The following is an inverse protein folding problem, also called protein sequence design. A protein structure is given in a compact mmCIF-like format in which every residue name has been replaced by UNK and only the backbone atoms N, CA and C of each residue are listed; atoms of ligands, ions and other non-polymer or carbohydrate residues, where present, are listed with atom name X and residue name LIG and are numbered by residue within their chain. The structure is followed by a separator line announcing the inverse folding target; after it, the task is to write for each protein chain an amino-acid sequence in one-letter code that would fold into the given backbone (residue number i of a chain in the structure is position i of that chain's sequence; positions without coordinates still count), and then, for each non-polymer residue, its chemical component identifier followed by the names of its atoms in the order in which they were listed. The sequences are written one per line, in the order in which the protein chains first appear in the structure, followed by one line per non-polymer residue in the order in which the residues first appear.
data_IF_913887440805
#
_entry.id   IF_913887440805
#
_cell.length_a   1.000
_cell.length_b   1.000
_cell.length_c   1.000
_cell.angle_alpha   90.00
_cell.angle_beta   90.00
_cell.angle_gamma   90.00
#
_symmetry.space_group_name_H-M   'P 1'
#
loop_
_entity.id
_entity.type
_entity.pdbx_description
1 polymer ?
#
# COMPACT_ATOMS: atom_id res chain seq x y z
N UNK A 1 8.00 30.28 8.67
CA UNK A 1 7.64 28.99 9.45
C UNK A 1 7.38 27.44 8.65
N UNK A 2 6.12 28.18 8.39
CA UNK A 2 5.10 27.08 7.81
C UNK A 2 5.38 26.58 6.62
N UNK A 3 6.15 27.16 5.61
CA UNK A 3 6.19 26.64 3.88
C UNK A 3 7.67 25.85 4.58
N UNK A 4 8.45 25.85 5.31
CA UNK A 4 9.69 25.29 5.55
C UNK A 4 8.85 24.19 6.46
N UNK A 5 7.92 23.79 7.49
CA UNK A 5 7.82 23.20 7.26
C UNK A 5 6.53 22.08 6.69
N UNK A 6 5.92 22.18 5.74
CA UNK A 6 5.35 21.53 4.99
C UNK A 6 6.77 20.97 3.63
N UNK A 7 7.55 21.51 3.37
CA UNK A 7 8.80 21.35 2.64
C UNK A 7 9.75 20.00 3.23
N UNK A 8 9.62 20.00 5.05
CA UNK A 8 10.14 18.61 5.79
C UNK A 8 9.30 17.64 5.42
N UNK A 9 7.85 18.11 5.60
CA UNK A 9 6.76 17.08 5.41
C UNK A 9 6.70 16.18 4.20
N UNK A 10 6.67 17.23 3.38
CA UNK A 10 6.77 16.25 2.20
C UNK A 10 8.09 15.57 1.37
N UNK A 11 9.25 15.55 2.31
CA UNK A 11 10.33 14.74 2.19
C UNK A 11 10.53 13.85 2.78
N UNK A 12 10.07 13.86 4.32
CA UNK A 12 9.35 12.91 5.02
C UNK A 12 8.55 11.78 4.28
N UNK A 13 7.12 12.32 3.30
CA UNK A 13 6.23 11.77 2.66
C UNK A 13 6.95 11.13 1.43
N UNK A 14 7.80 11.52 0.90
CA UNK A 14 8.61 10.76 0.30
C UNK A 14 9.78 9.49 0.34
N UNK A 15 10.50 10.11 1.46
CA UNK A 15 11.01 8.92 2.32
C UNK A 15 9.91 7.78 2.63
N UNK A 16 9.32 7.86 2.82
CA UNK A 16 7.95 6.73 3.38
C UNK A 16 7.79 6.07 1.80
N UNK A 17 7.16 6.72 0.88
CA UNK A 17 6.48 6.14 -0.06
C UNK A 17 7.23 5.39 -0.69
N UNK A 18 8.96 5.48 -0.97
CA UNK A 18 10.03 4.82 -1.41
C UNK A 18 9.78 3.80 -0.42
N UNK A 19 10.20 3.52 0.86
CA UNK A 19 10.05 2.32 1.56
C UNK A 19 9.37 1.63 1.31
N UNK A 20 8.12 1.95 1.05
CA UNK A 20 6.34 1.14 0.95
C UNK A 20 6.65 0.53 -0.42
N UNK A 21 7.28 1.33 -1.05
CA UNK A 21 7.40 0.71 -2.70
C UNK A 21 8.80 -0.47 -2.72
N UNK A 22 9.38 -0.52 -1.76
CA UNK A 22 10.15 -1.53 -1.55
C UNK A 22 9.79 -2.53 -0.90
N UNK A 23 9.17 -2.43 -0.18
CA UNK A 23 8.13 -3.15 0.80
C UNK A 23 7.36 -4.31 -0.22
N UNK A 24 6.59 -3.53 -0.97
CA UNK A 24 5.54 -3.64 -2.22
C UNK A 24 5.88 -4.83 -2.55
N UNK A 25 7.34 -4.65 -3.54
CA UNK A 25 8.23 -5.46 -4.48
C UNK A 25 8.95 -6.89 -3.68
N UNK A 26 9.01 -6.78 -2.23
CA UNK A 26 9.58 -7.84 -1.90
C UNK A 26 8.44 -8.62 -1.56
N UNK A 27 6.90 -8.22 -1.19
CA UNK A 27 5.61 -8.87 -0.86
C UNK A 27 5.35 -9.57 -2.32
N UNK A 28 5.19 -8.95 -3.40
CA UNK A 28 4.95 -9.36 -4.49
C UNK A 28 5.87 -10.61 -5.27
N UNK A 29 7.21 -10.43 -4.89
CA UNK A 29 8.13 -11.54 -4.85
C UNK A 29 7.83 -12.62 -4.33
N UNK A 30 7.09 -12.41 -2.89
CA UNK A 30 6.33 -13.67 -1.84
C UNK A 30 5.51 -14.49 -2.18
N UNK A 31 4.79 -13.33 -2.86
CA UNK A 31 3.13 -14.01 -3.93
C UNK A 31 3.71 -15.09 -4.78
N UNK A 32 5.07 -14.90 -5.67
CA UNK A 32 5.27 -15.68 -6.92
C UNK A 32 5.70 -16.83 -6.36
N UNK A 33 6.87 -17.13 -4.77
CA UNK A 33 7.41 -18.12 -4.46
C UNK A 33 6.41 -18.82 -3.92
N UNK A 34 5.15 -18.31 -3.69
CA UNK A 34 3.97 -19.22 -2.83
C UNK A 34 3.37 -19.47 -3.99
N UNK A 35 3.23 -19.24 -5.12
CA UNK A 35 2.45 -19.47 -6.19
C UNK A 35 3.18 -20.92 -6.59
N UNK A 36 4.63 -20.68 -6.69
CA UNK A 36 5.50 -21.93 -7.35
C UNK A 36 5.46 -22.91 -6.04
N UNK A 37 5.37 -22.62 -4.94
CA UNK A 37 5.11 -23.85 -3.65
C UNK A 37 4.11 -24.46 -3.90
N UNK A 38 2.34 -23.62 -4.08
CA UNK A 38 1.57 -23.98 -4.08
C UNK A 38 1.33 -25.00 -5.67
N UNK A 39 1.69 -24.94 -6.22
CA UNK A 39 2.56 -25.74 -7.77
C UNK A 39 3.06 -27.27 -7.11
N UNK A 40 4.05 -27.03 -6.96
CA UNK A 40 4.74 -28.25 -6.61
C UNK A 40 3.84 -29.09 -5.08
N UNK A 41 2.97 -28.13 -4.44
CA UNK A 41 2.25 -29.50 -3.79
C UNK A 41 1.23 -29.52 -4.71
N UNK A 42 0.38 -29.15 -5.62
CA UNK A 42 -0.54 -29.80 -6.70
C UNK A 42 0.21 -31.00 -7.54
N UNK A 43 1.21 -30.97 -7.95
CA UNK A 43 1.69 -31.86 -8.70
C UNK A 43 1.69 -33.16 -7.58
N UNK A 44 2.66 -33.15 -6.31
CA UNK A 44 2.71 -34.11 -5.33
C UNK A 44 1.48 -34.75 -4.82
N UNK A 45 0.47 -33.99 -4.75
CA UNK A 45 -0.84 -34.36 -4.74
C UNK A 45 -1.48 -35.01 -5.61
N UNK A 46 -0.96 -34.86 -7.36
CA UNK A 46 -1.45 -35.95 -8.42
C UNK A 46 -0.63 -36.92 -8.16
N UNK A 47 0.44 -36.89 -7.62
CA UNK A 47 1.66 -38.50 -7.89
C UNK A 47 0.59 -39.18 -6.18
N UNK A 48 0.20 -38.51 -5.23
CA UNK A 48 -0.30 -39.60 -4.30
C UNK A 48 -1.43 -39.85 -4.97
N UNK A 49 -1.98 -39.21 -5.81
CA UNK A 49 -3.49 -39.54 -6.05
C UNK A 49 -3.43 -40.90 -7.35
N UNK A 50 -2.49 -40.95 -7.86
CA UNK A 50 -1.87 -42.25 -8.41
C UNK A 50 -1.47 -43.30 -7.62
N UNK A 51 -0.80 -42.89 -6.60
CA UNK A 51 -0.45 -44.18 -5.40
C UNK A 51 -1.74 -44.89 -5.08
N UNK A 52 -2.27 -43.90 -4.68
CA UNK A 52 -4.11 -44.30 -3.97
C UNK A 52 -4.55 -45.09 -5.06
N UNK A 53 -4.93 -44.87 -6.25
CA UNK A 53 -5.19 -45.83 -7.25
C UNK A 53 -4.45 -47.21 -7.11
N UNK A 54 -3.34 -47.39 -7.28
CA UNK A 54 -2.66 -48.06 -7.11
C UNK A 54 -3.07 -49.02 -6.01
N UNK A 55 -3.05 -48.54 -4.73
CA UNK A 55 -3.34 -49.23 -3.59
C UNK A 55 -4.66 -49.64 -3.73
N UNK A 56 -5.84 -49.27 -4.20
CA UNK A 56 -7.00 -49.44 -4.49
C UNK A 56 -6.79 -50.60 -5.59
N UNK A 57 -6.19 -50.70 -6.18
CA UNK A 57 -6.43 -52.02 -7.49
C UNK A 57 -5.58 -53.59 -7.02
N UNK A 58 -4.18 -52.70 -5.78
CA UNK A 58 -3.75 -54.21 -4.92
C UNK A 58 -5.21 -54.65 -4.05
N UNK A 59 -5.96 -53.96 -3.41
CA UNK A 59 -6.69 -54.37 -2.55
C UNK A 59 -7.88 -55.25 -3.65
N UNK A 60 -8.32 -54.55 -4.36
CA UNK A 60 -8.88 -55.23 -5.07
C UNK A 60 -8.77 -56.86 -5.58
N UNK A 61 -7.23 -57.05 -5.82
CA UNK A 61 -6.44 -58.37 -6.39
C UNK A 61 -6.40 -59.34 -5.41
N UNK A 62 -6.18 -58.73 -3.99
CA UNK A 62 -5.95 -59.11 -2.66
C UNK A 62 -7.00 -59.66 -2.39
N UNK A 63 -8.40 -59.22 -3.08
CA UNK A 63 -9.98 -59.42 -2.02
C UNK A 63 -9.61 -60.53 -3.32
N UNK A 64 -9.55 -60.58 -4.83
CA UNK A 64 -10.00 -61.69 -5.76
C UNK A 64 -8.93 -62.52 -4.98
N UNK A 65 -7.70 -62.68 -4.83
CA UNK A 65 -6.81 -63.76 -3.96
C UNK A 65 -7.19 -64.84 -2.89
N UNK A 66 -7.90 -63.48 -2.08
CA UNK A 66 -8.47 -64.09 -0.97
C UNK A 66 -9.46 -65.32 -1.21
N UNK A 67 -10.33 -64.50 -2.36
CA UNK A 67 -11.89 -65.52 -2.25
C UNK A 67 -11.37 -67.02 -3.27
N UNK A 68 -10.20 -67.13 -4.06
CA UNK A 68 -9.84 -67.82 -4.66
C UNK A 68 -9.21 -69.02 -3.70
N UNK A 69 -8.69 -68.46 -2.65
CA UNK A 69 -8.21 -69.58 -1.48
C UNK A 69 -9.21 -69.69 -0.53
N UNK A 70 -10.79 -69.21 -0.32
CA UNK A 70 -11.84 -69.58 0.64
C UNK A 70 -12.35 -70.38 -0.74
N UNK A 71 -12.31 -70.56 -1.55
CA UNK A 71 -12.60 -71.76 -2.52
C UNK A 71 -12.19 -72.69 -2.57
N UNK A 72 -10.91 -73.00 -2.57
CA UNK A 72 -9.72 -74.21 -2.76
C UNK A 72 -9.93 -74.94 -1.11
N UNK A 73 -9.89 -73.97 0.19
CA UNK A 73 -10.17 -74.62 1.00
C UNK A 73 -11.26 -75.20 1.37
N UNK A 74 -12.50 -74.50 1.22
CA UNK A 74 -13.65 -75.30 1.02
C UNK A 74 -13.42 -76.65 0.64
N UNK A 75 -13.27 -76.36 -0.98
CA UNK A 75 -12.66 -77.52 -1.59
C UNK A 75 -12.26 -78.82 -1.08
N UNK A 76 -11.08 -77.91 0.05
CA UNK A 76 -10.14 -79.20 0.91
C UNK A 76 -10.95 -80.28 1.80
N UNK A 77 -12.11 -79.49 2.15
CA UNK A 77 -12.96 -80.27 3.18
C UNK A 77 -12.79 -80.01 4.22
N UNK A 78 -12.82 -80.56 5.48
CA UNK A 78 -12.14 -80.87 6.87
C UNK A 78 -10.95 -80.13 6.89
N UNK A 79 -9.96 -80.69 5.85
CA UNK A 79 -8.53 -79.84 5.92
C UNK A 79 -8.57 -78.85 5.76
N UNK A 80 -9.68 -78.17 4.98
CA UNK A 80 -9.16 -76.73 4.52
C UNK A 80 -9.64 -75.78 5.94
N UNK A 81 -10.59 -76.09 6.50
CA UNK A 81 -10.76 -75.01 8.02
C UNK A 81 -10.31 -73.91 8.29
N UNK A 82 -8.97 -74.28 8.82
CA UNK A 82 -8.03 -73.54 8.95
C UNK A 82 -7.79 -72.43 7.97
N UNK A 83 -7.62 -72.65 7.27
CA UNK A 83 -7.58 -72.09 5.76
C UNK A 83 -8.62 -70.67 5.01
N UNK A 84 -9.62 -71.44 5.26
CA UNK A 84 -10.94 -70.57 5.17
C UNK A 84 -10.93 -69.33 6.15
N UNK A 85 -10.56 -69.81 7.17
CA UNK A 85 -10.84 -68.75 7.93
C UNK A 85 -9.60 -67.62 8.01
N UNK A 86 -8.52 -68.03 7.47
CA UNK A 86 -7.27 -66.73 7.38
C UNK A 86 -8.12 -66.11 6.33
N UNK A 87 -8.52 -66.96 4.79
CA UNK A 87 -9.20 -66.09 3.66
C UNK A 87 -10.03 -65.50 3.76
N UNK A 88 -11.15 -65.91 4.62
CA UNK A 88 -12.26 -64.58 5.11
C UNK A 88 -11.40 -63.52 5.79
N UNK A 89 -10.40 -63.28 6.88
CA UNK A 89 -9.33 -62.35 7.17
C UNK A 89 -9.17 -61.26 6.20
N UNK A 90 -8.46 -62.20 4.83
CA UNK A 90 -7.90 -61.39 4.28
C UNK A 90 -8.66 -60.72 3.30
N UNK A 91 -9.72 -61.28 2.70
CA UNK A 91 -10.65 -60.28 2.45
C UNK A 91 -11.24 -59.23 2.90
N UNK A 92 -11.36 -59.55 4.76
CA UNK A 92 -11.73 -58.46 5.23
C UNK A 92 -10.72 -57.03 5.14
N UNK A 93 -9.27 -57.87 5.49
CA UNK A 93 -8.67 -56.25 5.39
C UNK A 93 -8.38 -55.95 3.95
N UNK A 94 -8.66 -56.59 2.82
CA UNK A 94 -8.85 -56.33 1.80
C UNK A 94 -9.85 -55.41 1.35
N UNK A 95 -11.44 -55.37 1.83
CA UNK A 95 -11.92 -54.44 1.67
C UNK A 95 -11.88 -53.28 2.47
N UNK A 96 -10.96 -53.46 3.62
CA UNK A 96 -10.75 -52.32 5.01
C UNK A 96 -9.96 -51.61 4.02
N UNK A 97 -9.29 -52.14 3.23
CA UNK A 97 -7.52 -51.14 2.62
C UNK A 97 -8.25 -50.48 1.47
N UNK A 98 -9.32 -51.13 0.50
CA UNK A 98 -9.90 -50.36 -0.56
C UNK A 98 -11.00 -49.47 -0.22
N UNK A 99 -11.64 -49.59 1.08
CA UNK A 99 -12.26 -48.02 2.01
C UNK A 99 -11.57 -47.25 2.29
N UNK A 100 -10.12 -47.33 2.73
CA UNK A 100 -9.26 -46.41 3.29
C UNK A 100 -8.82 -45.75 2.32
N UNK A 101 -8.24 -46.86 1.13
CA UNK A 101 -7.91 -46.12 -0.21
C UNK A 101 -8.61 -44.84 -0.89
N UNK A 102 -10.14 -45.63 -1.16
CA UNK A 102 -11.32 -44.17 -1.03
C UNK A 102 -11.45 -43.29 -0.59
N UNK A 103 -11.44 -43.16 0.71
CA UNK A 103 -11.85 -42.13 1.11
C UNK A 103 -10.15 -41.30 1.38
N UNK A 104 -9.19 -41.72 1.36
CA UNK A 104 -7.82 -41.22 1.04
C UNK A 104 -8.08 -40.21 -0.26
N UNK A 105 -8.27 -40.72 -1.32
CA UNK A 105 -8.88 -40.08 -2.29
C UNK A 105 -9.85 -38.71 -2.32
N UNK A 106 -10.75 -39.20 -1.63
CA UNK A 106 -11.75 -37.37 -1.70
C UNK A 106 -10.77 -36.63 -0.82
N UNK A 107 -10.07 -37.23 0.05
CA UNK A 107 -9.12 -36.47 1.15
C UNK A 107 -7.80 -35.24 0.15
N UNK A 108 -7.59 -36.38 -0.90
CA UNK A 108 -6.72 -35.80 -2.04
C UNK A 108 -7.52 -34.57 -3.24
N UNK A 109 -8.42 -35.32 -3.92
CA UNK A 109 -9.03 -34.22 -4.04
C UNK A 109 -9.57 -32.93 -3.35
N UNK A 110 -9.54 -32.86 -2.33
CA UNK A 110 -10.23 -31.40 -1.56
C UNK A 110 -9.36 -30.96 -1.19
N UNK A 111 -7.72 -31.32 -1.03
CA UNK A 111 -6.32 -30.86 -1.10
C UNK A 111 -6.17 -29.99 -2.23
N UNK A 112 -6.43 -30.75 -3.38
CA UNK A 112 -6.10 -30.08 -4.69
C UNK A 112 -6.93 -28.98 -5.02
N UNK A 113 -8.42 -29.20 -4.55
CA UNK A 113 -9.26 -27.79 -4.70
C UNK A 113 -9.08 -26.78 -3.84
N UNK A 114 -8.28 -27.04 -2.71
CA UNK A 114 -7.87 -26.43 -1.77
C UNK A 114 -6.61 -25.14 -2.14
N UNK A 115 -5.73 -25.91 -2.88
CA UNK A 115 -4.23 -25.71 -3.45
C UNK A 115 -4.92 -24.73 -4.60
N UNK A 116 -5.46 -24.87 -5.33
CA UNK A 116 -6.05 -24.57 -6.36
C UNK A 116 -6.85 -23.04 -6.23
N UNK A 117 -7.79 -23.41 -5.21
CA UNK A 117 -8.49 -21.84 -4.29
C UNK A 117 -6.93 -20.82 -3.97
N UNK A 118 -6.25 -21.31 -3.40
CA UNK A 118 -4.83 -20.54 -2.86
C UNK A 118 -4.04 -19.73 -3.96
N UNK A 119 -4.29 -20.62 -4.97
CA UNK A 119 -3.48 -19.91 -6.07
C UNK A 119 -4.13 -18.83 -6.53
N UNK A 120 -5.49 -19.40 -7.12
CA UNK A 120 -6.25 -17.81 -7.59
C UNK A 120 -6.25 -16.70 -6.71
N UNK A 121 -5.99 -17.01 -5.09
CA UNK A 121 -5.66 -15.81 -4.13
C UNK A 121 -4.66 -14.81 -4.56
N UNK A 122 -3.61 -15.96 -4.38
CA UNK A 122 -2.33 -15.67 -4.37
C UNK A 122 -1.84 -14.07 -5.23
N UNK A 123 -2.48 -15.09 -6.59
CA UNK A 123 -2.29 -14.21 -8.29
C UNK A 123 -2.94 -12.81 -8.28
N UNK A 124 -4.11 -12.81 -7.27
CA UNK A 124 -5.34 -11.89 -7.29
C UNK A 124 -4.45 -10.67 -6.47
N UNK A 125 -4.24 -11.47 -5.66
CA UNK A 125 -3.00 -10.36 -4.47
C UNK A 125 -1.48 -10.24 -5.35
N UNK A 126 -1.22 -10.66 -5.93
CA UNK A 126 -0.08 -10.24 -6.49
C UNK A 126 -0.12 -8.83 -7.39
N UNK A 127 -1.76 -9.46 -8.29
CA UNK A 127 -2.56 -8.47 -9.21
C UNK A 127 -2.67 -6.61 -8.30
N UNK A 128 -2.84 -7.26 -7.11
CA UNK A 128 -3.43 -6.05 -5.97
C UNK A 128 -2.40 -4.96 -5.78
N UNK A 129 -0.78 -5.53 -5.69
CA UNK A 129 0.27 -5.36 -4.96
C UNK A 129 0.49 -4.52 -5.66
N UNK A 130 0.51 -5.23 -7.64
CA UNK A 130 0.85 -4.31 -8.61
C UNK A 130 0.24 -2.92 -8.68
N UNK A 131 -1.11 -2.79 -8.46
CA UNK A 131 -1.86 -1.42 -8.54
C UNK A 131 -1.42 -0.72 -7.03
N UNK A 132 -1.17 -1.20 -6.09
CA UNK A 132 -0.57 -0.42 -4.63
C UNK A 132 1.02 0.11 -5.09
N UNK A 133 2.11 -0.76 -6.01
CA UNK A 133 2.49 0.35 -6.31
C UNK A 133 2.88 0.94 -7.38
N UNK A 134 1.88 0.80 -8.39
CA UNK A 134 1.29 2.25 -9.39
C UNK A 134 1.10 3.60 -8.46
N UNK A 135 0.47 3.22 -7.59
CA UNK A 135 -0.56 4.11 -6.66
C UNK A 135 0.94 4.92 -6.12
N UNK A 136 1.65 4.51 -5.48
CA UNK A 136 2.82 4.60 -4.54
C UNK A 136 3.67 5.50 -5.56
N UNK A 137 4.01 5.20 -6.97
CA UNK A 137 4.75 5.74 -8.07
C UNK A 137 4.21 7.24 -7.87
N UNK A 138 2.73 7.17 -8.38
CA UNK A 138 2.22 8.58 -8.64
C UNK A 138 1.73 9.39 -7.12
N UNK A 139 1.96 9.15 -5.93
CA UNK A 139 1.85 9.75 -4.72
C UNK A 139 3.82 10.05 -4.56
N UNK A 140 4.35 9.66 -5.10
CA UNK A 140 6.02 10.18 -5.28
C UNK A 140 5.91 11.43 -6.30
N UNK A 141 5.07 11.16 -7.25
CA UNK A 141 5.53 12.34 -8.56
C UNK A 141 4.12 13.59 -7.58
N UNK A 142 3.15 13.48 -6.80
CA UNK A 142 2.65 14.39 -6.42
C UNK A 142 3.33 15.28 -5.56
N UNK A 143 4.07 14.18 -4.60
CA UNK A 143 4.96 14.88 -3.56
C UNK A 143 6.38 15.77 -4.02
N UNK A 144 6.99 15.41 -5.48
CA UNK A 144 7.69 16.29 -5.83
C UNK A 144 7.05 17.61 -6.58
N UNK A 145 6.26 17.53 -6.74
CA UNK A 145 5.29 18.62 -7.31
C UNK A 145 4.95 19.51 -6.31
N UNK A 146 4.96 19.07 -4.94
CA UNK A 146 4.48 20.29 -3.89
C UNK A 146 5.84 20.23 -3.80
N UNK A 147 6.93 19.93 -3.49
CA UNK A 147 8.11 20.10 -2.98
C UNK A 147 8.37 21.38 -3.97
N UNK A 148 8.54 21.28 -5.23
CA UNK A 148 8.79 22.46 -6.51
C UNK A 148 7.91 23.62 -5.94
N UNK A 149 6.24 23.36 -5.40
CA UNK A 149 5.82 24.47 -4.91
C UNK A 149 5.93 25.37 -3.79
N UNK A 150 6.65 24.54 -2.67
CA UNK A 150 6.94 25.57 -1.80
C UNK A 150 8.23 25.83 -2.13
N UNK A 151 9.40 25.56 -2.67
CA UNK A 151 10.33 26.18 -3.58
C UNK A 151 9.91 27.62 -3.91
N UNK A 152 8.96 27.25 -4.83
CA UNK A 152 8.50 28.43 -5.26
C UNK A 152 7.77 29.21 -4.37
N UNK A 153 7.06 29.11 -3.27
CA UNK A 153 6.29 29.56 -2.09
C UNK A 153 7.41 30.46 -1.43
N UNK A 154 8.89 29.42 -0.92
CA UNK A 154 9.57 30.22 -0.36
C UNK A 154 10.12 31.40 -1.20
N UNK A 155 10.62 31.42 -2.42
CA UNK A 155 10.77 32.48 -3.08
C UNK A 155 9.75 33.27 -2.94
N UNK A 156 8.35 33.61 -3.34
CA UNK A 156 7.40 34.70 -3.10
C UNK A 156 7.51 35.16 -1.67
N UNK A 157 7.85 34.38 -0.95
CA UNK A 157 7.70 34.68 0.57
C UNK A 157 8.73 36.05 0.30
N UNK A 158 9.92 35.28 0.60
CA UNK A 158 11.04 36.27 0.36
C UNK A 158 10.87 37.76 -0.44
N UNK A 159 10.54 37.96 -1.55
CA UNK A 159 10.07 38.76 -2.57
C UNK A 159 9.07 40.06 -1.58
N UNK A 160 8.58 38.89 -0.87
CA UNK A 160 7.10 40.03 0.10
C UNK A 160 7.70 40.50 0.93
N UNK A 161 8.76 39.93 1.86
CA UNK A 161 9.54 40.64 3.11
C UNK A 161 10.34 41.72 2.45
N UNK A 162 11.00 41.89 1.94
CA UNK A 162 11.66 42.44 0.88
C UNK A 162 10.65 43.80 0.35
N UNK A 163 9.82 43.63 0.15
CA UNK A 163 8.43 44.53 -0.09
C UNK A 163 8.30 45.33 0.85
N UNK A 164 7.61 44.65 1.91
CA UNK A 164 7.39 45.30 3.74
C UNK A 164 8.54 45.92 4.10
N UNK A 165 9.75 45.40 3.73
CA UNK A 165 11.06 46.31 4.39
C UNK A 165 10.97 48.03 3.53
N UNK A 166 10.83 47.80 2.04
CA UNK A 166 10.77 49.22 1.11
C UNK A 166 9.51 49.57 1.88
N UNK A 167 7.84 49.08 1.99
CA UNK A 167 7.30 50.22 2.67
C UNK A 167 7.60 50.87 3.61
N UNK A 168 7.69 50.39 4.66
CA UNK A 168 8.92 50.90 6.03
C UNK A 168 9.91 51.84 5.51
N UNK A 169 10.25 51.82 4.68
CA UNK A 169 11.22 53.19 4.43
C UNK A 169 10.47 54.15 3.65
N UNK A 170 9.49 54.22 2.65
CA UNK A 170 8.63 54.87 2.53
C UNK A 170 7.83 55.73 3.40
N UNK A 171 6.82 55.10 4.23
CA UNK A 171 6.43 55.30 5.99
C UNK A 171 7.51 55.92 6.54
N UNK A 172 8.46 56.10 6.95
CA UNK A 172 9.20 56.32 7.59
C UNK A 172 9.70 58.17 7.03
N UNK A 173 9.78 57.89 5.45
CA UNK A 173 10.37 59.01 5.07
C UNK A 173 9.04 59.61 4.84
N UNK A 174 7.85 59.29 4.52
CA UNK A 174 6.60 60.02 4.56
C UNK A 174 6.45 60.72 6.33
N UNK A 175 6.90 60.27 7.24
CA UNK A 175 6.46 60.77 8.46
C UNK A 175 7.36 61.80 8.40
N UNK A 176 8.10 61.91 8.23
CA UNK A 176 9.76 63.20 8.26
C UNK A 176 8.96 64.35 7.42
N UNK A 177 8.58 63.83 6.08
CA UNK A 177 8.17 65.13 5.07
C UNK A 177 6.67 65.63 5.86
N UNK A 178 5.74 64.85 6.51
CA UNK A 178 5.08 65.47 6.60
C UNK A 178 5.00 66.21 8.23
N UNK A 179 6.25 65.85 9.33
CA UNK A 179 6.75 66.78 10.34
C UNK A 179 7.50 68.12 9.66
N UNK A 180 7.76 67.89 8.64
CA UNK A 180 8.77 69.15 7.83
C UNK A 180 7.46 70.01 7.07
N UNK A 181 6.38 69.52 6.45
CA UNK A 181 5.41 70.13 5.95
C UNK A 181 4.62 70.75 7.17
N UNK A 182 4.68 70.08 8.54
CA UNK A 182 3.75 70.84 9.53
C UNK A 182 4.40 71.76 9.93
N UNK A 183 6.42 72.02 10.21
CA UNK A 183 6.82 73.11 10.47
C UNK A 183 7.06 74.08 9.64
N UNK A 184 7.02 74.17 8.33
CA UNK A 184 6.90 75.13 6.93
C UNK A 184 5.38 75.56 7.19
N UNK A 185 4.09 74.84 7.36
CA UNK A 185 2.57 75.59 7.41
C UNK A 185 2.73 76.32 8.80
N UNK A 186 3.47 76.34 9.75
CA UNK A 186 3.39 77.03 11.02
C UNK A 186 4.31 78.19 10.92
N UNK A 187 5.41 77.84 10.18
CA UNK A 187 6.44 79.33 9.47
C UNK A 187 5.52 80.30 8.63
N UNK A 188 4.95 79.80 7.44
CA UNK A 188 4.00 80.68 6.86
C UNK A 188 2.42 81.23 7.54
N UNK A 189 2.38 80.69 8.71
CA UNK A 189 0.97 81.14 9.26
C UNK A 189 1.52 82.60 10.17
N UNK A 190 2.85 82.59 10.97
CA UNK A 190 3.76 82.81 11.12
C UNK A 190 3.88 84.39 10.56
N UNK A 191 4.58 83.95 9.48
CA UNK A 191 4.99 85.04 8.39
C UNK A 191 3.14 85.51 7.59
N UNK A 192 2.33 85.30 7.53
CA UNK A 192 1.05 85.53 7.38
C UNK A 192 0.63 86.70 8.29
N UNK A 193 0.77 86.52 9.38
CA UNK A 193 0.55 87.29 10.30
C UNK A 193 1.20 88.51 11.17
N UNK A 194 2.54 88.48 10.37
CA UNK A 194 3.71 89.34 10.17
C UNK A 194 3.12 90.21 9.78
N UNK A 195 3.06 90.12 7.83
CA UNK A 195 2.69 90.57 6.71
C UNK A 195 0.99 91.46 7.24
N UNK A 196 0.32 90.91 7.33
CA UNK A 196 -1.07 91.73 8.13
C UNK A 196 -0.75 92.45 9.18
N UNK A 197 0.29 92.46 9.72
CA UNK A 197 0.61 93.43 10.87
C UNK A 197 0.75 94.69 10.59
N UNK A 198 1.73 94.33 9.27
CA UNK A 198 2.66 95.31 8.86
C UNK A 198 1.59 96.22 7.83
N UNK A 199 0.88 95.49 7.01
CA UNK A 199 -0.66 95.77 6.09
C UNK A 199 -0.79 96.98 7.25
N UNK A 200 -1.45 96.48 8.52
CA UNK A 200 -1.95 97.30 9.00
C UNK A 200 -1.87 98.67 9.45
N UNK A 201 -0.22 98.70 9.63
CA UNK A 201 0.45 100.30 10.06
C UNK A 201 0.10 101.16 8.95
N UNK A 202 -0.18 100.95 7.59
CA UNK A 202 -0.07 101.18 6.53
C UNK A 202 -1.67 102.00 6.47
N UNK A 203 -1.79 103.55 7.21
CA UNK A 203 -3.01 104.24 6.53
C UNK A 203 -3.54 104.60 5.00
N UNK A 204 -4.41 103.34 4.59
CA UNK A 204 -4.99 103.73 3.18
C UNK A 204 -5.85 104.95 3.35
N UNK A 205 -5.69 105.77 2.73
CA UNK A 205 -6.16 107.42 2.20
C UNK A 205 -7.56 107.02 1.75
N UNK A 206 -8.58 107.29 2.65
CA UNK A 206 -10.03 107.02 1.43
C UNK A 206 -10.15 107.78 0.29
N UNK A 207 -10.22 107.48 -0.93
CA UNK A 207 -10.64 107.99 -1.57
C UNK A 207 -12.04 108.24 -1.66
N UNK A 208 -12.60 109.49 -1.33
CA UNK A 208 -14.13 109.71 -1.82
C UNK A 208 -14.47 109.23 -2.79
#
# INVERSE_FOLDING_TARGET
DQVAQNAQSAKEISGKVGELGNAILESNGKMHEMVDSMNEINEASKEIDKIIATINEIASQTNLLALNASIEAARAGEAGKGFAVVADQVTVLADQSAQAAKESAVLIETSVKAVEKGMVIADQTATQLEDVADNSRTITEQVGNIADTLETQTTAIHQINEGIEQINDVVQTNSATSEECAAASEEMSSEADNLRTMIRRFKVAKTE
#
